data_IF_985499406748
#
_entry.id   IF_985499406748
#
_cell.length_a   1.000
_cell.length_b   1.000
_cell.length_c   1.000
_cell.angle_alpha   90.00
_cell.angle_beta   90.00
_cell.angle_gamma   90.00
#
_symmetry.space_group_name_H-M   'P 1'
#
loop_
_entity.id
_entity.type
_entity.pdbx_description
1 polymer ?
#
# COMPACT_ATOMS: atom_id res chain seq x y z
N UNK A 1 -77.78 3.78 13.51
CA UNK A 1 -77.13 4.88 14.10
C UNK A 1 -76.00 4.21 14.86
N UNK A 2 -74.28 4.66 14.26
CA UNK A 2 -73.09 4.35 15.46
C UNK A 2 -72.64 3.02 16.00
N UNK A 3 -71.66 2.31 15.95
CA UNK A 3 -69.77 2.80 15.30
C UNK A 3 -69.42 1.39 15.28
N UNK A 4 -68.89 0.70 14.04
CA UNK A 4 -67.97 0.08 13.47
C UNK A 4 -66.58 0.32 14.46
N UNK A 5 -66.14 0.12 15.32
CA UNK A 5 -64.81 0.25 16.46
C UNK A 5 -64.00 -0.57 15.06
N UNK A 6 -63.37 0.40 14.41
CA UNK A 6 -61.91 0.16 13.39
C UNK A 6 -60.94 0.34 14.65
N UNK A 7 -60.06 -1.10 14.78
CA UNK A 7 -58.80 -0.89 15.34
C UNK A 7 -57.62 -0.57 14.78
N UNK A 8 -56.90 0.26 14.48
CA UNK A 8 -55.94 1.05 14.15
C UNK A 8 -54.65 -0.01 14.62
N UNK A 9 -54.24 -0.98 13.93
CA UNK A 9 -52.82 -1.12 14.20
C UNK A 9 -51.68 -0.73 13.70
N UNK A 10 -51.06 0.09 14.02
CA UNK A 10 -49.71 0.73 13.85
C UNK A 10 -48.67 0.11 13.75
N UNK A 11 -48.80 -0.34 12.60
CA UNK A 11 -46.84 -1.15 12.16
C UNK A 11 -45.82 -0.33 12.02
N UNK A 12 -45.11 -0.23 13.18
CA UNK A 12 -43.79 0.27 13.58
C UNK A 12 -42.69 -0.44 12.65
N UNK A 13 -42.73 0.07 11.62
CA UNK A 13 -41.64 -0.05 10.64
C UNK A 13 -40.13 0.26 11.25
N UNK A 14 -39.27 -0.93 11.81
CA UNK A 14 -37.87 -0.86 11.92
C UNK A 14 -37.23 -0.79 10.99
N UNK A 15 -36.98 0.38 10.49
CA UNK A 15 -35.77 0.64 9.32
C UNK A 15 -34.68 0.18 10.02
N UNK A 16 -34.14 -0.99 10.33
CA UNK A 16 -32.59 -1.46 10.41
C UNK A 16 -31.53 -0.91 9.09
N UNK A 17 -31.34 0.35 9.14
CA UNK A 17 -30.16 0.78 8.33
C UNK A 17 -28.90 0.20 8.22
N UNK A 18 -28.70 -1.02 7.63
CA UNK A 18 -27.55 -1.31 7.49
C UNK A 18 -26.97 0.12 7.21
N UNK A 19 -25.74 0.84 7.86
CA UNK A 19 -24.89 1.65 7.41
C UNK A 19 -24.06 0.36 6.84
N UNK A 20 -23.69 0.81 5.89
CA UNK A 20 -22.48 0.01 4.89
C UNK A 20 -21.65 1.17 4.89
N UNK A 21 -21.08 1.44 5.86
CA UNK A 21 -19.67 2.15 5.94
C UNK A 21 -18.80 1.43 4.43
N UNK A 22 -19.38 2.51 3.81
CA UNK A 22 -18.02 2.31 2.62
C UNK A 22 -16.86 2.76 2.99
N UNK A 23 -16.05 1.86 3.46
CA UNK A 23 -14.23 1.99 3.33
C UNK A 23 -14.05 1.97 2.00
N UNK A 24 -14.01 3.03 1.44
CA UNK A 24 -12.78 3.31 0.04
C UNK A 24 -11.62 2.30 1.07
N UNK A 25 -11.41 1.15 0.40
CA UNK A 25 -10.33 0.30 0.87
C UNK A 25 -9.50 1.59 0.07
N UNK A 26 -8.25 2.15 0.87
CA UNK A 26 -7.46 3.10 0.39
C UNK A 26 -6.49 2.34 -0.07
N UNK A 27 -6.33 2.43 -1.61
CA UNK A 27 -5.81 0.97 -2.90
C UNK A 27 -4.60 1.14 -2.03
N UNK A 28 -4.72 -0.03 -2.09
CA UNK A 28 -3.32 -1.38 -1.58
C UNK A 28 -2.91 -1.32 -0.08
N UNK A 29 -3.82 -1.18 1.06
CA UNK A 29 -3.85 -1.37 2.37
C UNK A 29 -5.20 -2.44 2.61
N UNK A 30 -4.98 -3.18 3.45
CA UNK A 30 -5.46 -4.08 4.41
C UNK A 30 -5.20 -3.69 6.22
N UNK A 31 -6.88 -3.97 7.02
CA UNK A 31 -6.93 -3.51 7.65
C UNK A 31 -6.04 -4.81 8.35
N UNK A 32 -5.48 -4.46 9.72
CA UNK A 32 -4.40 -5.63 10.25
C UNK A 32 -5.02 -5.79 11.65
N UNK A 33 -4.97 -4.29 12.00
CA UNK A 33 -6.04 -3.97 13.44
C UNK A 33 -6.58 -3.11 14.03
N UNK A 34 -7.38 -2.95 14.31
CA UNK A 34 -8.38 -1.36 14.90
C UNK A 34 -8.75 -1.56 16.36
N UNK A 35 -8.94 -0.40 17.20
CA UNK A 35 -10.10 -0.31 18.29
C UNK A 35 -10.72 0.76 17.82
N UNK A 36 -12.19 0.83 17.52
CA UNK A 36 -13.23 1.79 17.42
C UNK A 36 -13.67 2.20 19.05
N UNK A 37 -13.25 1.92 19.68
CA UNK A 37 -13.61 2.45 21.34
C UNK A 37 -15.08 2.04 21.79
N UNK A 38 -15.82 1.06 21.06
CA UNK A 38 -17.26 1.06 21.13
C UNK A 38 -17.94 0.41 22.33
N UNK A 39 -16.87 -0.06 23.20
CA UNK A 39 -17.05 -0.88 24.35
C UNK A 39 -17.63 0.43 25.63
N UNK A 40 -17.47 -0.59 27.01
CA UNK A 40 -17.72 0.68 28.20
C UNK A 40 -16.43 1.09 28.99
N UNK A 41 -15.07 0.55 28.12
CA UNK A 41 -13.88 0.56 29.02
C UNK A 41 -12.36 0.45 27.79
N UNK A 42 -11.24 1.00 28.20
CA UNK A 42 -10.30 0.42 27.27
C UNK A 42 -10.08 -1.31 27.56
N UNK A 43 -9.98 -1.95 26.28
CA UNK A 43 -9.90 -3.59 26.29
C UNK A 43 -8.51 -3.42 26.77
N UNK A 44 -8.03 -4.01 28.13
CA UNK A 44 -6.84 -4.51 28.20
C UNK A 44 -6.28 -5.59 27.99
N UNK A 45 -6.64 -6.61 26.93
CA UNK A 45 -6.59 -7.59 26.40
C UNK A 45 -6.01 -7.38 25.43
N UNK A 46 -6.00 -5.43 24.76
CA UNK A 46 -5.40 -5.28 23.50
C UNK A 46 -4.59 -4.06 24.14
N UNK A 47 -4.54 -3.54 25.16
CA UNK A 47 -3.66 -2.19 25.75
C UNK A 47 -3.34 -2.20 26.68
N UNK A 48 -2.52 -1.56 27.19
CA UNK A 48 -1.20 -2.07 28.45
C UNK A 48 -1.83 -0.47 28.48
N UNK A 49 -2.15 -0.15 29.83
CA UNK A 49 -2.61 1.08 30.60
C UNK A 49 -1.27 1.55 31.92
N UNK A 50 -0.97 2.40 31.64
CA UNK A 50 -0.19 2.68 32.21
C UNK A 50 -0.14 3.49 33.85
N UNK A 51 0.48 3.00 35.11
CA UNK A 51 0.90 3.44 36.10
C UNK A 51 1.69 3.76 36.72
N UNK A 52 2.27 4.44 36.25
CA UNK A 52 3.69 5.27 36.82
C UNK A 52 3.95 6.45 36.79
N UNK A 53 4.53 7.20 37.48
CA UNK A 53 5.06 8.17 37.34
C UNK A 53 7.13 8.69 37.10
N UNK A 54 7.87 9.90 36.68
CA UNK A 54 8.83 9.59 36.28
C UNK A 54 9.36 9.31 34.96
N UNK A 55 9.20 10.35 33.86
CA UNK A 55 9.46 10.05 32.73
C UNK A 55 10.73 11.01 32.14
N UNK A 56 11.30 10.36 31.32
CA UNK A 56 12.92 11.12 30.57
C UNK A 56 13.01 12.40 30.46
N UNK A 57 11.94 13.06 30.05
CA UNK A 57 11.73 14.40 29.61
C UNK A 57 11.27 15.55 30.78
N UNK A 58 11.78 15.30 31.58
CA UNK A 58 10.97 16.16 33.04
C UNK A 58 10.16 16.68 32.80
N UNK A 59 9.20 15.60 32.21
CA UNK A 59 7.94 15.33 32.37
C UNK A 59 7.05 15.36 33.71
N UNK A 60 6.14 15.86 34.64
CA UNK A 60 5.19 16.53 35.68
C UNK A 60 3.97 15.62 36.28
N UNK A 61 3.87 14.53 35.06
CA UNK A 61 2.31 13.36 35.34
C UNK A 61 2.70 12.55 36.18
N UNK A 62 1.92 11.67 36.49
CA UNK A 62 1.93 10.50 37.34
C UNK A 62 0.62 9.80 36.28
N UNK A 63 1.03 8.76 35.37
CA UNK A 63 -0.05 8.32 34.18
C UNK A 63 -0.52 7.14 35.39
N UNK A 64 -2.13 7.46 34.79
CA UNK A 64 -2.94 6.54 36.21
C UNK A 64 -4.24 5.79 35.26
N UNK A 65 -4.21 4.42 35.50
CA UNK A 65 -5.64 3.60 35.02
C UNK A 65 -6.61 4.23 34.72
N UNK A 66 -6.87 5.32 35.72
CA UNK A 66 -8.54 6.11 36.32
C UNK A 66 -8.45 7.41 34.98
N UNK A 67 -7.30 7.82 34.78
CA UNK A 67 -7.17 9.02 33.41
C UNK A 67 -7.51 8.04 31.81
N UNK A 68 -7.63 7.39 32.03
CA UNK A 68 -7.92 6.11 30.62
C UNK A 68 -9.19 6.09 30.90
N UNK A 69 -10.15 6.57 30.21
CA UNK A 69 -11.66 5.77 29.93
C UNK A 69 -12.06 5.86 28.36
N UNK A 70 -13.26 4.81 28.36
CA UNK A 70 -13.56 4.70 26.76
C UNK A 70 -15.20 5.30 27.09
N UNK A 71 -15.84 6.10 26.36
CA UNK A 71 -16.94 6.90 26.25
C UNK A 71 -17.59 7.06 25.07
N UNK A 72 -18.83 6.87 24.45
CA UNK A 72 -19.47 7.36 23.52
C UNK A 72 -18.65 6.97 22.29
N UNK A 73 -17.94 5.20 21.63
CA UNK A 73 -17.50 5.32 20.97
C UNK A 73 -15.97 5.73 20.85
N UNK A 74 -15.46 6.46 22.13
CA UNK A 74 -14.09 7.13 22.20
C UNK A 74 -13.47 6.32 23.43
N UNK A 75 -11.93 6.58 22.92
CA UNK A 75 -11.25 6.79 24.04
C UNK A 75 -10.44 8.07 24.52
N UNK A 76 -10.90 8.45 26.08
CA UNK A 76 -10.85 9.70 26.31
C UNK A 76 -9.54 9.54 27.67
N UNK A 77 -8.36 10.17 27.35
CA UNK A 77 -7.55 10.56 28.05
C UNK A 77 -7.15 11.62 29.07
N UNK A 78 -7.68 11.83 29.93
CA UNK A 78 -7.66 12.80 31.08
C UNK A 78 -6.83 13.53 31.80
N UNK A 79 -6.41 14.69 31.60
CA UNK A 79 -5.51 15.11 32.56
C UNK A 79 -6.01 16.42 33.55
N UNK A 80 -5.20 16.24 34.86
CA UNK A 80 -5.61 17.07 35.75
C UNK A 80 -4.89 17.39 36.85
N UNK A 81 -4.70 18.82 37.34
CA UNK A 81 -4.18 18.95 38.13
C UNK A 81 -4.81 18.48 40.06
N UNK A 82 -4.15 17.14 39.76
CA UNK A 82 -5.17 16.46 41.27
C UNK A 82 -3.40 15.86 41.83
N UNK A 83 -3.09 16.11 43.11
CA UNK A 83 -2.08 15.58 43.70
C UNK A 83 -2.07 13.88 43.56
N UNK A 84 -1.02 13.34 43.79
CA UNK A 84 -0.37 11.90 44.28
C UNK A 84 -0.21 11.74 45.42
N UNK A 85 -0.42 10.73 46.45
CA UNK A 85 0.78 10.86 47.46
C UNK A 85 1.64 9.90 47.33
N UNK A 86 3.17 10.76 48.08
CA UNK A 86 4.15 10.51 47.60
C UNK A 86 4.64 10.96 46.16
N UNK A 87 3.81 11.67 45.41
CA UNK A 87 4.33 12.31 44.27
C UNK A 87 4.61 13.61 44.06
N UNK A 88 5.80 14.45 43.37
CA UNK A 88 6.19 15.55 43.93
C UNK A 88 5.59 16.40 43.35
N UNK A 89 4.57 16.22 42.05
CA UNK A 89 3.40 17.43 41.16
C UNK A 89 2.67 16.82 41.07
N UNK A 90 1.82 18.16 41.38
CA UNK A 90 0.56 17.49 41.66
C UNK A 90 -0.39 17.15 39.63
N UNK A 91 0.04 16.42 39.26
CA UNK A 91 -1.04 16.08 37.93
C UNK A 91 -0.65 14.70 37.89
N UNK A 92 -1.75 14.33 37.24
CA UNK A 92 -1.84 13.31 36.34
C UNK A 92 -2.61 13.10 34.90
N UNK A 93 -2.07 11.99 34.56
CA UNK A 93 -2.47 11.93 32.81
C UNK A 93 -2.58 10.49 32.97
N UNK A 94 -2.94 10.30 31.53
CA UNK A 94 -3.38 8.68 31.01
C UNK A 94 -2.14 8.76 29.96
N UNK A 95 -1.59 6.89 29.57
CA UNK A 95 -0.82 6.48 28.62
C UNK A 95 -1.19 5.35 28.41
N UNK A 96 -0.95 5.25 26.93
CA UNK A 96 -1.93 3.42 26.65
C UNK A 96 -0.96 3.20 25.87
N UNK A 97 -0.57 2.04 25.48
CA UNK A 97 0.01 1.19 24.84
C UNK A 97 -0.46 0.08 24.25
N UNK A 98 -0.37 -0.39 22.57
CA UNK A 98 -1.04 -1.36 22.18
C UNK A 98 -0.24 -2.63 23.35
N UNK A 99 -0.96 -3.73 22.89
CA UNK A 99 -0.12 -4.92 22.87
C UNK A 99 0.49 -5.51 21.93
N UNK A 100 -0.66 -5.40 20.50
CA UNK A 100 -0.02 -5.50 19.03
C UNK A 100 1.05 -4.79 18.90
N UNK A 101 1.48 -5.15 18.32
CA UNK A 101 2.64 -5.12 17.52
C UNK A 101 2.53 -5.20 16.31
N UNK A 102 3.37 -4.20 15.09
CA UNK A 102 3.32 -4.24 13.85
C UNK A 102 4.48 -4.09 13.64
N UNK A 103 4.88 -4.36 12.64
CA UNK A 103 6.06 -3.71 11.35
C UNK A 103 5.74 -3.78 9.99
N UNK A 104 6.03 -2.18 9.48
CA UNK A 104 5.68 -1.56 8.37
C UNK A 104 4.33 -1.41 8.53
N UNK A 105 3.62 -1.03 7.46
CA UNK A 105 2.11 -0.60 7.39
C UNK A 105 1.61 0.60 7.37
N UNK A 106 0.19 1.54 7.24
CA UNK A 106 -0.09 2.44 7.85
C UNK A 106 -0.67 2.41 9.11
N UNK A 107 -0.12 3.35 10.17
CA UNK A 107 -0.67 3.39 11.00
C UNK A 107 -1.21 4.83 11.01
N UNK A 108 -3.22 4.99 11.53
CA UNK A 108 -4.00 6.06 11.53
C UNK A 108 -4.42 5.76 12.62
N UNK A 109 -4.69 7.24 13.38
CA UNK A 109 -5.19 7.67 14.35
C UNK A 109 -6.38 8.84 14.13
N UNK A 110 -7.78 8.74 14.25
CA UNK A 110 -8.49 9.87 14.30
C UNK A 110 -8.47 10.64 15.76
N UNK A 111 -8.30 11.81 15.84
CA UNK A 111 -8.44 12.36 17.65
C UNK A 111 -8.51 13.79 17.56
N UNK A 112 -9.00 14.54 19.16
CA UNK A 112 -9.16 15.96 18.86
C UNK A 112 -8.19 16.01 20.01
N UNK A 113 -7.17 17.34 19.88
CA UNK A 113 -6.17 17.39 20.49
C UNK A 113 -6.51 18.12 22.25
N UNK A 114 -6.10 18.33 23.27
CA UNK A 114 -6.23 19.32 24.08
C UNK A 114 -5.05 20.22 24.21
N UNK A 115 -5.59 21.27 24.51
CA UNK A 115 -4.62 22.45 23.85
C UNK A 115 -4.33 23.95 25.66
N UNK A 116 -4.02 23.60 26.11
CA UNK A 116 -3.55 24.39 27.29
C UNK A 116 -1.62 24.83 27.35
N UNK A 117 -1.01 25.38 28.16
CA UNK A 117 0.21 25.67 28.46
C UNK A 117 0.30 24.34 29.20
N UNK A 118 1.54 24.08 28.50
CA UNK A 118 2.35 22.72 28.94
C UNK A 118 1.58 21.79 29.07
N UNK A 119 0.88 21.23 28.10
CA UNK A 119 0.43 20.02 27.87
C UNK A 119 0.52 19.29 26.23
N UNK A 120 0.88 18.40 26.60
CA UNK A 120 1.57 17.48 25.62
C UNK A 120 0.93 16.04 25.23
N UNK A 121 -0.09 16.13 23.91
CA UNK A 121 -0.42 15.24 23.92
C UNK A 121 0.47 14.70 22.71
N UNK A 122 0.49 13.07 22.50
CA UNK A 122 1.50 11.95 21.63
C UNK A 122 0.82 10.99 21.30
N UNK A 123 0.86 10.85 19.54
CA UNK A 123 0.57 9.58 18.80
C UNK A 123 1.81 9.42 18.55
N UNK A 124 2.28 7.90 18.64
CA UNK A 124 3.81 8.00 18.73
C UNK A 124 4.29 6.11 18.48
N UNK A 125 5.07 5.96 17.75
CA UNK A 125 5.46 4.37 17.46
C UNK A 125 6.63 3.75 18.42
N UNK A 126 6.88 3.11 19.11
CA UNK A 126 7.89 2.48 20.13
C UNK A 126 8.26 1.14 19.96
N UNK A 127 9.63 0.76 19.37
CA UNK A 127 10.01 -0.89 19.11
C UNK A 127 9.45 -1.78 20.58
N UNK A 128 8.85 -2.43 20.52
CA UNK A 128 8.49 -3.83 21.60
C UNK A 128 9.64 -4.15 22.32
N UNK A 129 10.64 -4.83 21.25
CA UNK A 129 11.48 -5.47 22.20
C UNK A 129 13.07 -4.83 21.87
N UNK A 130 13.58 -3.95 21.10
CA UNK A 130 14.05 -3.50 20.41
C UNK A 130 14.86 -1.74 21.76
N UNK A 131 15.89 -1.88 22.31
CA UNK A 131 16.25 -0.51 23.08
C UNK A 131 16.03 0.53 22.29
N UNK A 132 15.26 1.66 23.04
CA UNK A 132 15.52 2.79 21.89
C UNK A 132 17.31 3.28 22.31
N UNK A 133 17.47 4.35 21.21
CA UNK A 133 16.98 4.56 20.24
C UNK A 133 17.13 3.61 18.69
N UNK A 134 17.54 2.26 19.30
CA UNK A 134 18.78 1.61 18.10
C UNK A 134 17.20 0.83 17.60
N UNK A 135 16.32 0.87 17.73
CA UNK A 135 14.85 0.07 17.50
C UNK A 135 14.30 1.63 16.66
N UNK A 136 14.89 2.97 17.01
CA UNK A 136 14.15 4.03 16.29
C UNK A 136 12.83 3.84 17.21
N UNK A 137 12.01 5.13 16.61
CA UNK A 137 10.51 6.07 17.52
C UNK A 137 10.03 6.74 16.37
N UNK A 138 8.59 6.76 15.77
CA UNK A 138 8.31 7.26 14.85
C UNK A 138 6.76 8.03 15.67
N UNK A 139 7.23 9.72 15.78
CA UNK A 139 6.44 10.18 15.90
C UNK A 139 4.94 10.51 14.98
N UNK A 140 3.88 10.17 15.05
CA UNK A 140 2.96 10.33 14.02
C UNK A 140 2.39 11.18 14.04
N UNK A 141 2.42 12.29 15.69
CA UNK A 141 2.06 13.69 15.95
C UNK A 141 2.31 13.64 17.43
N UNK A 142 2.86 14.82 17.39
CA UNK A 142 3.08 15.74 18.62
C UNK A 142 2.51 17.45 18.71
N UNK A 143 1.97 17.27 19.77
CA UNK A 143 1.56 18.78 19.84
C UNK A 143 1.94 20.00 21.20
N UNK A 144 2.53 20.98 20.93
CA UNK A 144 2.81 21.45 22.40
C UNK A 144 1.48 22.54 22.38
N UNK A 145 0.34 22.57 23.80
CA UNK A 145 -0.85 22.59 24.07
C UNK A 145 -0.43 24.36 23.94
N UNK A 146 0.69 25.17 23.87
CA UNK A 146 0.37 26.21 23.90
C UNK A 146 0.82 26.97 22.93
N UNK A 147 0.86 26.20 21.45
CA UNK A 147 1.11 26.37 19.91
C UNK A 147 -0.43 25.67 19.67
N UNK A 148 -1.44 25.70 19.48
CA UNK A 148 -2.30 25.32 19.10
C UNK A 148 -2.83 25.32 17.42
N UNK A 149 -1.94 25.70 16.80
CA UNK A 149 -2.13 25.54 15.28
C UNK A 149 -0.56 24.96 14.50
N UNK A 150 -0.05 24.22 15.56
CA UNK A 150 1.22 23.57 15.33
C UNK A 150 1.27 22.08 15.93
N UNK A 151 1.42 20.88 14.78
CA UNK A 151 1.80 19.58 15.35
C UNK A 151 2.87 19.30 14.67
N UNK A 152 3.71 18.25 15.37
CA UNK A 152 5.44 18.12 14.78
C UNK A 152 5.09 16.77 14.16
N UNK A 153 5.49 15.97 13.58
CA UNK A 153 6.27 14.63 13.03
C UNK A 153 7.94 14.83 12.93
N UNK A 154 8.11 13.61 13.75
CA UNK A 154 9.42 13.22 14.13
C UNK A 154 9.76 11.49 14.04
N UNK A 155 11.12 11.74 13.47
CA UNK A 155 12.24 10.21 13.66
C UNK A 155 12.91 10.30 14.48
N UNK A 156 13.23 9.37 15.73
CA UNK A 156 14.34 9.12 15.99
C UNK A 156 14.85 7.79 15.97
N UNK A 157 16.46 7.66 16.26
CA UNK A 157 17.34 6.80 15.26
C UNK A 157 18.82 6.99 16.41
N UNK A 158 19.47 5.79 16.56
CA UNK A 158 20.79 6.02 16.95
C UNK A 158 21.24 4.37 18.00
N UNK A 159 22.39 4.74 17.66
CA UNK A 159 23.16 3.14 18.55
C UNK A 159 22.86 2.96 19.92
N UNK A 160 22.72 4.04 20.69
CA UNK A 160 22.64 4.42 22.17
C UNK A 160 22.13 5.32 22.15
N UNK A 161 21.41 6.05 23.69
CA UNK A 161 20.85 6.70 24.20
C UNK A 161 22.07 8.25 23.64
N UNK A 162 23.35 8.29 23.81
CA UNK A 162 24.47 9.21 23.38
C UNK A 162 24.68 9.51 22.11
N UNK A 163 24.10 8.52 21.31
CA UNK A 163 24.54 8.52 19.71
C UNK A 163 22.97 8.76 18.88
N UNK A 164 22.20 9.41 19.48
CA UNK A 164 20.64 9.39 19.64
C UNK A 164 20.69 10.77 18.40
N UNK A 165 19.81 10.83 17.06
CA UNK A 165 19.57 11.70 16.59
C UNK A 165 18.16 11.80 16.38
N UNK A 166 17.89 12.47 15.09
CA UNK A 166 16.27 12.93 14.93
C UNK A 166 16.47 13.85 13.50
N UNK A 167 15.00 13.47 13.14
CA UNK A 167 14.53 14.59 11.99
C UNK A 167 13.43 14.65 12.38
N UNK A 168 12.77 15.80 12.14
CA UNK A 168 11.42 16.39 12.52
C UNK A 168 10.60 17.49 11.43
N UNK A 169 9.41 17.20 11.35
CA UNK A 169 8.68 18.56 10.29
C UNK A 169 7.67 19.37 11.53
N UNK A 170 7.43 20.16 10.80
CA UNK A 170 6.18 21.08 11.89
C UNK A 170 5.09 21.14 10.60
N UNK A 171 3.39 20.99 11.22
CA UNK A 171 2.60 21.08 10.11
C UNK A 171 1.85 21.94 10.66
N UNK A 172 1.71 23.07 9.99
CA UNK A 172 0.86 24.25 10.55
C UNK A 172 -0.78 24.42 9.81
N UNK A 173 -1.50 24.40 11.34
CA UNK A 173 -3.12 24.46 10.65
C UNK A 173 -3.77 26.03 10.31
N UNK A 174 -4.42 26.12 8.93
CA UNK A 174 -5.28 27.13 8.92
C UNK A 174 -6.13 27.84 9.84
N UNK A 175 -6.20 26.34 10.58
CA UNK A 175 -7.81 26.76 12.70
C UNK A 175 -6.74 25.96 13.09
N UNK A 176 -7.09 26.32 14.20
CA UNK A 176 -6.79 25.32 15.24
C UNK A 176 -6.62 24.02 15.55
N UNK A 177 -6.13 23.07 15.74
CA UNK A 177 -6.42 22.07 15.98
C UNK A 177 -6.69 21.10 16.75
N UNK A 178 -7.20 21.67 17.82
CA UNK A 178 -8.31 21.63 19.11
C UNK A 178 -9.02 21.57 18.86
N UNK A 179 -9.84 22.15 17.96
CA UNK A 179 -10.93 22.52 17.93
C UNK A 179 -11.89 21.55 16.96
N UNK A 180 -11.29 20.23 16.17
CA UNK A 180 -12.17 19.61 15.54
C UNK A 180 -10.90 18.40 15.93
N UNK A 181 -11.66 16.84 15.43
CA UNK A 181 -10.89 15.90 14.90
C UNK A 181 -10.38 15.94 13.42
N UNK A 182 -8.97 15.73 13.58
CA UNK A 182 -8.03 15.13 12.79
C UNK A 182 -7.53 13.92 12.19
N UNK A 183 -7.29 13.58 11.15
CA UNK A 183 -6.49 11.88 10.84
C UNK A 183 -5.56 12.21 11.23
N UNK A 184 -4.48 11.76 11.83
CA UNK A 184 -3.30 11.44 12.06
C UNK A 184 -2.76 10.08 11.81
N UNK A 185 -1.74 9.86 10.62
CA UNK A 185 -1.25 8.89 10.09
C UNK A 185 0.44 8.77 9.83
N UNK A 186 1.06 7.76 10.09
CA UNK A 186 2.36 7.71 9.22
C UNK A 186 2.06 6.36 8.74
N UNK A 187 2.85 5.87 7.02
CA UNK A 187 2.66 4.88 6.43
C UNK A 187 4.21 4.62 6.63
N UNK A 188 4.58 3.60 7.28
CA UNK A 188 6.06 3.33 7.20
C UNK A 188 6.42 1.75 6.34
N UNK A 189 7.34 2.12 5.33
CA UNK A 189 7.77 0.93 4.42
C UNK A 189 9.46 0.54 4.99
N UNK A 190 9.68 -0.41 4.34
CA UNK A 190 11.21 -0.60 4.58
C UNK A 190 12.28 0.55 4.62
N UNK A 191 12.09 1.01 3.39
CA UNK A 191 13.16 2.45 3.02
C UNK A 191 12.54 4.15 2.93
N UNK A 192 11.38 4.07 3.84
CA UNK A 192 10.80 5.72 3.95
C UNK A 192 9.39 5.60 4.94
N UNK A 193 9.54 6.45 5.52
CA UNK A 193 7.73 7.09 6.09
C UNK A 193 7.55 8.32 5.98
N UNK A 194 6.18 7.90 5.70
CA UNK A 194 5.42 9.13 5.38
C UNK A 194 4.42 9.35 5.86
N UNK A 195 4.23 10.49 6.00
CA UNK A 195 3.29 11.10 7.87
C UNK A 195 2.27 12.39 6.62
N UNK A 196 0.80 11.59 7.60
CA UNK A 196 -0.60 12.33 6.81
C UNK A 196 -0.81 13.17 8.23
N UNK A 197 -1.50 13.85 7.63
CA UNK A 197 -2.59 15.05 8.39
C UNK A 197 -4.01 15.05 7.68
N UNK A 198 -4.96 14.62 8.25
CA UNK A 198 -6.45 14.71 7.32
C UNK A 198 -6.21 13.91 5.44
N UNK A 199 -5.16 13.10 5.78
CA UNK A 199 -4.68 12.16 4.33
C UNK A 199 -3.92 13.10 3.21
N UNK A 200 -3.82 14.34 3.84
CA UNK A 200 -2.63 15.26 2.72
C UNK A 200 -1.53 14.81 3.60
N UNK A 201 -0.61 14.39 2.34
CA UNK A 201 0.80 14.17 2.66
C UNK A 201 2.03 15.38 3.34
N UNK A 202 2.50 15.65 4.57
CA UNK A 202 3.15 16.51 5.08
C UNK A 202 4.29 16.52 5.22
N UNK A 203 4.89 15.58 5.13
CA UNK A 203 6.33 14.87 5.34
C UNK A 203 6.93 13.45 5.14
N UNK A 204 7.81 13.65 4.50
CA UNK A 204 9.06 11.90 4.06
C UNK A 204 9.98 11.95 4.94
N UNK A 205 10.57 10.93 5.58
CA UNK A 205 12.02 10.52 6.28
C UNK A 205 12.38 9.12 4.83
N UNK A 206 12.90 9.05 4.15
CA UNK A 206 13.59 7.92 3.26
C UNK A 206 14.91 7.93 4.24
N UNK A 207 15.39 6.48 3.61
CA UNK A 207 17.04 6.14 3.74
C UNK A 207 18.22 6.78 3.62
N UNK A 208 18.09 7.58 2.63
CA UNK A 208 19.21 8.75 2.66
C UNK A 208 19.24 10.09 3.76
N UNK A 209 18.34 10.21 4.64
CA UNK A 209 17.63 10.72 5.61
C UNK A 209 18.29 10.23 7.07
N UNK A 210 17.66 9.63 7.04
CA UNK A 210 18.26 8.51 8.25
C UNK A 210 18.07 6.82 8.20
N UNK A 211 18.64 6.14 8.83
CA UNK A 211 18.31 4.38 8.91
C UNK A 211 16.58 3.77 9.07
N UNK A 212 15.94 3.84 8.56
CA UNK A 212 14.48 3.45 8.46
C UNK A 212 14.57 2.06 9.10
N UNK A 213 13.73 2.05 10.37
CA UNK A 213 13.26 1.07 11.51
C UNK A 213 12.93 -0.37 10.75
N UNK A 214 13.25 -0.96 10.99
CA UNK A 214 13.09 -2.54 10.47
C UNK A 214 12.15 -3.53 11.88
N UNK A 215 11.93 -2.98 12.89
CA UNK A 215 11.96 -3.90 14.08
C UNK A 215 10.28 -3.32 14.54
N UNK A 216 9.55 -4.49 14.80
CA UNK A 216 8.05 -3.88 15.38
C UNK A 216 8.07 -3.21 16.46
N UNK A 217 6.85 -2.70 16.49
CA UNK A 217 6.36 -1.61 17.14
C UNK A 217 5.11 -1.44 17.57
N UNK A 218 4.84 -0.99 18.94
CA UNK A 218 3.81 -0.62 19.42
C UNK A 218 3.36 0.75 19.48
N UNK A 219 1.99 1.01 18.50
CA UNK A 219 1.28 2.83 19.44
C UNK A 219 1.21 2.63 20.28
N UNK A 220 1.84 3.98 20.84
CA UNK A 220 1.60 4.64 22.14
C UNK A 220 0.93 5.87 21.97
N UNK A 221 -0.05 6.03 23.16
CA UNK A 221 -1.22 7.22 23.04
C UNK A 221 -1.11 7.64 24.44
N UNK A 222 -0.42 9.26 24.87
CA UNK A 222 0.13 9.74 25.99
C UNK A 222 -0.97 11.48 25.96
N UNK A 223 -0.76 12.06 27.03
CA UNK A 223 -0.68 13.55 27.17
C UNK A 223 -0.04 13.59 28.52
N UNK A 224 1.39 13.80 28.23
CA UNK A 224 2.27 14.52 29.29
C UNK A 224 2.22 15.76 29.53
N UNK A 225 2.01 16.01 30.78
CA UNK A 225 1.97 17.38 31.73
C UNK A 225 3.45 17.84 31.65
N UNK A 226 3.91 19.57 30.92
CA UNK A 226 5.24 19.72 31.69
C UNK A 226 6.24 18.98 30.48
N UNK A 227 7.30 19.48 31.03
CA UNK A 227 8.56 18.68 30.11
C UNK A 227 8.83 20.19 28.98
N UNK A 228 10.44 19.34 28.50
CA UNK A 228 10.81 20.46 27.72
C UNK A 228 10.36 21.03 26.28
N UNK A 229 9.41 20.10 25.85
CA UNK A 229 8.88 20.08 24.70
C UNK A 229 7.92 21.43 24.25
N UNK A 230 6.75 21.52 25.12
CA UNK A 230 5.92 22.79 25.62
C UNK A 230 6.39 23.73 26.35
N UNK A 231 6.99 23.08 27.57
CA UNK A 231 7.45 23.53 29.10
C UNK A 231 6.43 23.57 30.26
N UNK A 232 6.61 23.67 31.08
CA UNK A 232 5.79 23.57 32.50
C UNK A 232 4.79 23.95 32.05
N UNK A 233 3.31 23.82 32.94
CA UNK A 233 2.14 24.40 33.03
C UNK A 233 2.46 25.81 34.23
N UNK A 234 2.12 26.98 33.78
CA UNK A 234 2.04 27.99 34.57
C UNK A 234 0.32 28.53 35.25
N UNK A 235 0.26 29.65 35.20
CA UNK A 235 -0.95 30.97 35.63
C UNK A 235 -1.90 30.48 34.29
N UNK A 236 -2.13 30.51 32.98
CA UNK A 236 -2.53 30.84 31.95
C UNK A 236 -3.27 29.10 31.55
N UNK A 237 -2.54 28.00 32.47
CA UNK A 237 -2.87 26.42 32.32
C UNK A 237 -4.01 26.34 32.75
N UNK A 238 -5.01 25.51 31.86
CA UNK A 238 -6.40 25.47 32.32
C UNK A 238 -6.61 23.89 32.35
N UNK A 239 -6.85 23.41 33.52
CA UNK A 239 -7.57 22.06 33.88
C UNK A 239 -8.61 21.81 33.82
N UNK A 240 -9.36 21.01 33.67
CA UNK A 240 -8.97 19.24 32.95
C UNK A 240 -8.68 19.32 31.19
N UNK A 241 -7.87 18.99 31.11
CA UNK A 241 -7.91 18.70 29.70
C UNK A 241 -8.26 17.42 28.76
N UNK A 242 -8.63 16.89 28.54
CA UNK A 242 -8.84 15.75 27.44
C UNK A 242 -8.30 15.58 26.13
N UNK A 243 -7.28 14.46 26.08
CA UNK A 243 -7.31 14.14 24.63
C UNK A 243 -8.07 13.54 24.07
N UNK A 244 -8.90 13.07 22.44
CA UNK A 244 -9.84 12.37 22.68
C UNK A 244 -9.75 11.71 21.54
N UNK A 245 -9.96 10.35 21.33
CA UNK A 245 -9.76 9.41 20.50
C UNK A 245 -11.08 8.41 19.80
N UNK A 246 -11.12 9.10 18.92
CA UNK A 246 -12.33 8.12 17.96
C UNK A 246 -12.00 6.68 17.18
N UNK A 247 -11.10 6.44 16.66
CA UNK A 247 -10.66 5.50 16.25
C UNK A 247 -9.12 5.21 16.32
N UNK A 248 -8.40 3.84 16.56
CA UNK A 248 -7.39 3.30 16.20
C UNK A 248 -6.95 2.91 14.95
N UNK A 249 -6.69 2.63 14.01
CA UNK A 249 -6.49 1.62 12.94
C UNK A 249 -5.27 0.88 12.53
N UNK A 250 -4.74 0.30 12.68
CA UNK A 250 -3.61 -0.47 11.68
C UNK A 250 -3.57 -1.11 10.42
N UNK A 251 -2.78 -0.79 9.09
CA UNK A 251 -2.77 -1.60 8.11
C UNK A 251 -1.47 -2.18 7.61
N UNK A 252 -1.41 -2.96 6.79
CA UNK A 252 -0.81 -3.79 5.87
C UNK A 252 -0.81 -3.46 4.55
N UNK A 253 0.42 -3.07 4.00
CA UNK A 253 -0.02 -3.08 2.39
C UNK A 253 -0.37 -3.97 1.72
N UNK A 254 -1.20 -4.42 1.17
CA UNK A 254 -2.08 -5.79 0.72
C UNK A 254 -0.63 -6.13 -0.01
N UNK A 255 -0.66 -7.66 -0.03
CA UNK A 255 0.22 -8.35 -0.94
C UNK A 255 0.04 -7.77 -2.34
N UNK A 256 1.33 -7.86 -3.62
CA UNK A 256 1.41 -7.65 -4.82
C UNK A 256 0.08 -9.01 -5.28
N UNK A 257 -0.90 -8.27 -5.57
CA UNK A 257 -1.98 -9.45 -6.62
C UNK A 257 -0.97 -10.25 -7.49
N UNK A 258 -0.32 -11.63 -7.18
CA UNK A 258 0.12 -12.36 -8.20
C UNK A 258 -1.03 -12.85 -8.94
N UNK A 259 -1.10 -11.71 -10.30
CA UNK A 259 -1.09 -11.99 -11.50
C UNK A 259 -1.12 -13.04 -12.52
N UNK A 260 -1.28 -13.85 -12.14
CA UNK A 260 -0.96 -15.13 -12.66
C UNK A 260 -2.47 -15.34 -13.94
N UNK A 261 -1.44 -15.28 -15.75
CA UNK A 261 -2.31 -15.64 -16.44
C UNK A 261 -2.32 -17.15 -16.68
N UNK A 262 -3.76 -17.41 -17.58
CA UNK A 262 -4.20 -19.22 -17.49
C UNK A 262 -3.32 -19.38 -19.12
N UNK A 263 -2.28 -20.45 -18.82
CA UNK A 263 -2.30 -21.66 -19.75
C UNK A 263 -1.05 -20.11 -20.85
N UNK A 264 -0.40 -19.90 -20.13
CA UNK A 264 0.99 -18.65 -20.43
C UNK A 264 1.50 -19.11 -21.38
N UNK A 265 2.00 -20.48 -22.01
CA UNK A 265 2.53 -21.00 -22.40
C UNK A 265 2.09 -21.62 -23.59
N UNK A 266 0.90 -21.77 -23.79
CA UNK A 266 -0.34 -22.53 -24.68
C UNK A 266 -0.06 -23.72 -25.14
N UNK A 267 0.02 -24.76 -23.99
CA UNK A 267 0.34 -26.27 -23.88
C UNK A 267 -0.84 -26.66 -24.04
N UNK A 268 -2.17 -26.46 -23.46
CA UNK A 268 -3.74 -26.29 -23.25
C UNK A 268 -4.70 -25.88 -24.09
N UNK A 269 -4.28 -25.81 -25.75
CA UNK A 269 -4.86 -25.03 -26.83
C UNK A 269 -5.27 -23.77 -26.30
N UNK A 270 -6.57 -23.36 -26.69
CA UNK A 270 -6.40 -21.51 -26.38
C UNK A 270 -7.40 -21.67 -25.01
N UNK A 271 -7.19 -22.10 -24.49
CA UNK A 271 -7.65 -22.25 -23.09
C UNK A 271 -7.45 -20.96 -22.17
N UNK A 272 -8.06 -19.92 -21.71
CA UNK A 272 -8.00 -18.61 -21.42
C UNK A 272 -7.31 -17.71 -22.19
N UNK A 273 -7.73 -18.10 -23.54
CA UNK A 273 -7.13 -17.19 -24.61
C UNK A 273 -8.20 -16.97 -25.93
N UNK A 274 -8.88 -15.68 -25.77
CA UNK A 274 -10.06 -14.97 -27.23
C UNK A 274 -8.75 -14.90 -27.87
N UNK A 275 -9.04 -15.74 -29.18
CA UNK A 275 -8.05 -15.21 -30.29
C UNK A 275 -9.13 -15.06 -31.43
N UNK A 276 -8.90 -13.77 -32.31
CA UNK A 276 -9.59 -13.37 -33.23
C UNK A 276 -8.66 -12.96 -34.73
N UNK A 277 -9.06 -13.57 -35.85
CA UNK A 277 -8.41 -13.36 -36.96
C UNK A 277 -7.31 -14.34 -37.19
N UNK A 278 -6.23 -14.13 -37.66
CA UNK A 278 -5.40 -15.54 -38.42
C UNK A 278 -4.12 -15.88 -36.76
N UNK A 279 -5.34 -16.36 -35.71
CA UNK A 279 -4.42 -17.36 -35.02
C UNK A 279 -4.73 -18.25 -34.08
N UNK A 280 -3.82 -18.79 -34.05
CA UNK A 280 -4.61 -20.80 -33.66
C UNK A 280 -2.91 -21.08 -32.85
N UNK A 281 -3.10 -22.10 -32.04
CA UNK A 281 -2.30 -22.71 -30.93
C UNK A 281 -1.72 -23.77 -31.66
N UNK A 282 -0.40 -23.69 -32.24
CA UNK A 282 0.21 -24.76 -32.74
C UNK A 282 1.13 -25.68 -32.21
N UNK A 283 0.63 -26.83 -32.30
CA UNK A 283 1.44 -28.18 -31.64
C UNK A 283 2.36 -28.66 -32.21
N UNK A 284 3.29 -29.05 -31.90
CA UNK A 284 4.38 -30.03 -32.48
C UNK A 284 4.13 -31.27 -32.77
N UNK A 285 3.89 -31.89 -33.36
CA UNK A 285 3.53 -32.98 -33.76
C UNK A 285 5.03 -33.55 -34.46
N UNK A 286 5.38 -34.56 -34.08
CA UNK A 286 6.92 -35.38 -34.35
C UNK A 286 6.87 -36.24 -35.74
N UNK A 287 5.63 -36.65 -36.02
CA UNK A 287 5.15 -37.43 -36.72
C UNK A 287 4.97 -37.02 -38.30
N UNK A 288 5.14 -35.61 -38.59
CA UNK A 288 4.71 -35.59 -40.19
C UNK A 288 5.69 -34.73 -40.81
N UNK A 289 6.74 -33.63 -40.78
CA UNK A 289 7.43 -32.67 -41.33
C UNK A 289 8.78 -32.29 -40.55
N UNK A 290 10.01 -33.06 -40.91
CA UNK A 290 11.54 -32.55 -40.71
C UNK A 290 12.33 -31.10 -40.39
N UNK A 291 10.98 -29.93 -40.95
CA UNK A 291 11.26 -28.44 -40.53
C UNK A 291 11.06 -28.27 -39.75
N UNK A 292 11.99 -28.14 -38.30
CA UNK A 292 11.76 -28.27 -37.19
C UNK A 292 11.96 -27.02 -36.89
N UNK A 293 10.80 -26.35 -36.36
CA UNK A 293 10.68 -25.70 -35.18
C UNK A 293 11.14 -26.03 -33.66
N UNK A 294 12.34 -26.08 -33.10
CA UNK A 294 12.83 -26.06 -32.01
C UNK A 294 12.48 -24.92 -31.17
N UNK A 295 11.22 -25.61 -30.17
CA UNK A 295 10.60 -24.33 -29.03
C UNK A 295 11.79 -24.73 -27.48
N UNK A 296 12.60 -23.98 -27.65
CA UNK A 296 13.00 -23.63 -26.10
C UNK A 296 12.41 -23.19 -25.11
N UNK A 297 11.42 -23.30 -25.02
CA UNK A 297 10.37 -23.17 -23.88
C UNK A 297 9.84 -24.88 -22.85
N UNK A 298 9.74 -25.04 -22.22
CA UNK A 298 9.48 -26.10 -21.39
C UNK A 298 8.03 -27.03 -21.77
N UNK A 299 7.79 -26.67 -23.22
CA UNK A 299 6.57 -27.47 -23.57
C UNK A 299 6.25 -27.58 -25.36
N UNK A 300 5.40 -28.46 -26.21
CA UNK A 300 5.48 -28.56 -27.01
C UNK A 300 4.48 -27.21 -28.53
N UNK A 301 4.18 -26.67 -27.39
CA UNK A 301 3.34 -25.69 -27.98
C UNK A 301 3.28 -24.30 -28.23
N UNK A 302 2.85 -23.40 -29.20
CA UNK A 302 3.13 -21.76 -29.05
C UNK A 302 1.81 -21.20 -29.83
N UNK A 303 0.98 -20.17 -29.42
CA UNK A 303 0.71 -19.11 -30.34
C UNK A 303 0.70 -18.37 -31.80
N UNK A 304 0.71 -19.11 -32.45
CA UNK A 304 1.56 -18.70 -33.97
C UNK A 304 0.05 -17.35 -34.12
N UNK A 305 0.40 -16.20 -34.67
CA UNK A 305 -0.18 -15.44 -34.94
C UNK A 305 0.41 -14.79 -36.40
N UNK A 306 -0.36 -14.66 -37.46
CA UNK A 306 -0.20 -14.74 -38.66
C UNK A 306 -0.98 -14.13 -40.37
N UNK A 307 -0.44 -14.35 -41.70
CA UNK A 307 -1.69 -14.54 -42.46
C UNK A 307 -1.47 -13.02 -43.28
N UNK A 308 -2.91 -12.17 -43.39
CA UNK A 308 -3.16 -11.17 -44.16
C UNK A 308 -4.70 -10.40 -43.47
N UNK A 309 -4.57 -10.05 -42.70
CA UNK A 309 -5.19 -9.19 -41.62
C UNK A 309 -4.82 -9.56 -40.36
N UNK A 310 -5.75 -7.98 -39.56
CA UNK A 310 -5.49 -7.93 -38.44
C UNK A 310 -5.88 -9.03 -37.28
N UNK A 311 -5.04 -9.48 -36.62
CA UNK A 311 -4.93 -10.54 -35.42
C UNK A 311 -4.96 -9.64 -34.37
N UNK A 312 -5.92 -10.12 -33.29
CA UNK A 312 -6.20 -9.57 -31.85
C UNK A 312 -6.14 -10.67 -31.06
N UNK A 313 -5.42 -11.01 -29.92
CA UNK A 313 -5.19 -12.02 -29.32
C UNK A 313 -5.57 -11.64 -27.72
N UNK A 314 -6.65 -11.90 -26.56
CA UNK A 314 -6.32 -11.34 -25.61
C UNK A 314 -6.68 -12.85 -24.62
N UNK A 315 -6.11 -12.43 -23.31
CA UNK A 315 -6.71 -12.84 -21.89
C UNK A 315 -7.45 -12.18 -21.16
N UNK A 316 -8.90 -12.44 -20.93
CA UNK A 316 -9.79 -11.57 -20.13
C UNK A 316 -9.50 -10.72 -18.65
N UNK A 317 -10.21 -10.17 -18.17
CA UNK A 317 -9.85 -9.05 -16.93
C UNK A 317 -9.56 -9.84 -15.75
N UNK A 318 -7.66 -9.43 -15.56
CA UNK A 318 -7.36 -9.70 -14.16
C UNK A 318 -7.23 -8.74 -13.47
N UNK A 319 -7.86 -9.12 -12.18
CA UNK A 319 -8.00 -7.62 -11.16
C UNK A 319 -6.63 -7.29 -10.99
N UNK A 320 -6.60 -5.92 -10.99
CA UNK A 320 -5.73 -5.17 -10.61
C UNK A 320 -6.54 -3.76 -9.52
N UNK A 321 -5.55 -3.55 -8.82
CA UNK A 321 -5.22 -2.17 -8.21
C UNK A 321 -5.08 -0.82 -8.38
N UNK A 322 -5.56 0.05 -7.76
CA UNK A 322 -5.19 1.57 -8.92
C UNK A 322 -3.70 1.89 -7.98
N UNK A 323 -3.06 2.13 -9.10
CA UNK A 323 -1.45 2.53 -8.90
C UNK A 323 -0.55 1.31 -8.71
N UNK A 324 -0.86 0.46 -8.92
CA UNK A 324 -0.54 -0.99 -9.05
C UNK A 324 0.49 -1.26 -10.29
N UNK A 325 2.01 -1.58 -10.40
CA UNK A 325 2.69 -1.31 -11.45
C UNK A 325 3.29 -2.51 -11.87
N UNK A 326 2.37 -2.97 -13.18
CA UNK A 326 3.00 -4.47 -13.79
C UNK A 326 4.05 -4.39 -14.86
N UNK A 327 4.51 -5.23 -14.29
CA UNK A 327 5.11 -5.89 -15.96
C UNK A 327 4.95 -7.50 -16.40
N UNK A 328 4.90 -6.97 -17.84
CA UNK A 328 4.51 -8.07 -18.74
C UNK A 328 5.81 -9.02 -19.52
N UNK A 329 6.17 -9.49 -19.70
CA UNK A 329 7.09 -10.26 -20.41
C UNK A 329 6.58 -11.55 -21.23
N UNK A 330 7.18 -11.75 -22.44
CA UNK A 330 6.68 -12.77 -23.87
C UNK A 330 7.69 -12.90 -24.78
N UNK A 331 8.09 -13.79 -24.59
CA UNK A 331 8.94 -14.93 -25.89
C UNK A 331 8.69 -14.72 -27.31
N UNK A 332 8.79 -14.29 -28.28
CA UNK A 332 8.67 -14.21 -29.17
C UNK A 332 9.46 -14.30 -30.60
N UNK A 333 9.02 -14.87 -31.39
CA UNK A 333 10.25 -15.80 -32.34
C UNK A 333 9.16 -15.09 -34.03
N UNK A 334 10.43 -14.75 -35.06
CA UNK A 334 9.88 -14.72 -36.46
C UNK A 334 10.74 -15.71 -37.26
N UNK A 335 10.30 -16.56 -38.42
CA UNK A 335 11.46 -17.22 -39.19
C UNK A 335 11.20 -17.33 -40.64
N UNK A 336 12.77 -17.11 -40.94
CA UNK A 336 12.90 -17.00 -41.63
C UNK A 336 12.28 -17.41 -42.97
N UNK A 337 11.70 -18.64 -43.13
CA UNK A 337 10.57 -18.66 -44.28
C UNK A 337 9.12 -17.76 -43.88
N UNK A 338 9.21 -17.42 -42.84
CA UNK A 338 7.48 -16.67 -42.84
C UNK A 338 7.39 -14.93 -42.42
N UNK A 339 8.74 -14.30 -42.69
CA UNK A 339 9.32 -12.97 -42.02
C UNK A 339 8.13 -11.59 -42.20
N UNK A 340 8.24 -11.19 -41.35
CA UNK A 340 6.75 -10.17 -41.96
C UNK A 340 7.16 -9.26 -42.39
N UNK A 341 6.72 -9.05 -43.61
CA UNK A 341 6.91 -8.26 -45.07
C UNK A 341 6.36 -6.91 -43.92
N UNK A 342 7.15 -6.19 -44.79
CA UNK A 342 6.68 -4.84 -45.04
C UNK A 342 6.63 -4.10 -43.81
N UNK A 343 8.08 -2.90 -43.49
CA UNK A 343 8.05 -2.16 -42.20
C UNK A 343 7.07 -1.29 -41.69
N UNK A 344 5.53 -1.56 -42.02
CA UNK A 344 4.18 -0.86 -41.84
C UNK A 344 3.45 -2.21 -41.02
N UNK A 345 4.51 -3.47 -41.20
CA UNK A 345 3.23 -4.88 -40.41
C UNK A 345 4.51 -4.92 -39.15
N UNK A 346 3.58 -4.88 -37.51
CA UNK A 346 4.55 -5.15 -36.61
C UNK A 346 3.06 -5.97 -35.62
N UNK A 347 3.70 -6.93 -34.60
CA UNK A 347 3.04 -7.47 -33.07
C UNK A 347 3.55 -6.28 -32.22
N UNK A 348 2.16 -6.14 -31.81
CA UNK A 348 2.43 -4.92 -30.87
C UNK A 348 1.93 -6.04 -29.28
N UNK A 349 2.40 -5.66 -28.16
CA UNK A 349 2.11 -6.80 -27.06
C UNK A 349 1.02 -5.30 -26.01
N UNK A 350 0.59 -5.42 -25.78
CA UNK A 350 -0.50 -4.22 -24.46
C UNK A 350 -0.77 -4.95 -23.38
N UNK A 351 -1.29 -3.73 -22.54
CA UNK A 351 -1.70 -3.85 -21.38
C UNK A 351 -3.04 -2.90 -21.16
N UNK A 352 -4.23 -2.83 -21.28
CA UNK A 352 -5.03 -2.17 -20.97
C UNK A 352 -5.86 -1.92 -19.67
N UNK A 353 -6.27 -1.03 -18.94
CA UNK A 353 -7.21 -0.87 -18.25
C UNK A 353 -8.55 -0.91 -18.14
N UNK A 354 -9.16 -1.10 -17.00
CA UNK A 354 -10.83 -0.94 -17.46
C UNK A 354 -11.04 -0.64 -15.54
N UNK A 355 -12.33 0.25 -15.84
CA UNK A 355 -13.25 0.82 -14.74
C UNK A 355 -13.60 -0.34 -14.45
N UNK A 356 -14.58 -0.25 -12.89
CA UNK A 356 -15.45 -1.00 -12.28
C UNK A 356 -16.98 -0.91 -13.31
N UNK A 357 -17.09 -0.55 -14.49
CA UNK A 357 -17.88 -0.26 -15.51
C UNK A 357 -17.38 -0.78 -17.03
N UNK A 358 -16.47 -1.28 -17.15
CA UNK A 358 -16.04 -2.33 -17.60
C UNK A 358 -15.21 -0.92 -19.23
N UNK A 359 -15.10 0.11 -18.61
CA UNK A 359 -14.69 1.44 -19.53
C UNK A 359 -13.24 1.71 -19.29
N UNK A 360 -12.26 1.56 -20.89
CA UNK A 360 -11.03 1.73 -20.85
C UNK A 360 -10.83 2.16 -20.43
N UNK A 361 -9.74 3.05 -19.25
CA UNK A 361 -9.33 3.66 -18.91
C UNK A 361 -7.88 4.20 -19.18
N UNK A 362 -7.03 3.28 -19.19
CA UNK A 362 -5.44 3.53 -19.45
C UNK A 362 -5.00 1.89 -20.81
N UNK A 363 -3.97 2.61 -21.02
CA UNK A 363 -3.65 1.61 -22.25
C UNK A 363 -1.61 1.68 -22.51
N UNK A 364 -1.26 0.76 -22.19
CA UNK A 364 0.09 0.75 -22.47
C UNK A 364 0.83 -0.28 -23.47
N UNK A 365 1.19 -0.13 -24.61
CA UNK A 365 1.59 -1.04 -25.65
C UNK A 365 3.08 -0.77 -26.28
N UNK A 366 3.77 -1.76 -26.41
CA UNK A 366 5.02 -1.67 -27.22
C UNK A 366 5.12 -2.61 -28.40
N UNK A 367 5.60 -2.58 -29.56
CA UNK A 367 6.17 -3.52 -30.28
C UNK A 367 7.26 -4.45 -30.06
N UNK A 368 6.72 -5.75 -30.49
CA UNK A 368 7.62 -7.11 -30.06
C UNK A 368 7.80 -7.47 -31.16
N UNK A 369 7.50 -7.55 -32.58
CA UNK A 369 8.00 -8.16 -34.35
C UNK A 369 7.70 -7.24 -34.64
N UNK A 370 8.32 -6.99 -35.73
CA UNK A 370 8.37 -6.12 -36.77
C UNK A 370 9.65 -6.46 -37.94
N UNK A 371 8.88 -6.08 -39.56
CA UNK A 371 10.17 -6.30 -40.20
C UNK A 371 11.56 -5.77 -40.22
N UNK A 372 12.55 -6.56 -40.46
CA UNK A 372 13.81 -6.48 -39.84
C UNK A 372 14.39 -7.54 -38.63
N UNK A 373 13.23 -7.80 -37.78
CA UNK A 373 13.91 -8.34 -36.82
C UNK A 373 14.85 -9.76 -36.74
N UNK A 374 15.65 -10.28 -36.10
CA UNK A 374 16.34 -11.45 -35.95
C UNK A 374 15.23 -12.43 -36.15
N UNK A 375 15.28 -13.12 -37.21
CA UNK A 375 14.62 -14.55 -37.87
C UNK A 375 15.35 -15.74 -36.74
N UNK A 376 14.76 -16.84 -36.65
CA UNK A 376 14.73 -18.24 -35.94
C UNK A 376 15.57 -17.89 -34.92
N UNK A 377 15.38 -17.19 -33.73
CA UNK A 377 15.60 -17.02 -32.23
C UNK A 377 14.58 -16.31 -32.25
N UNK A 378 14.73 -17.17 -30.22
CA UNK A 378 13.39 -16.48 -29.67
C UNK A 378 14.12 -15.38 -28.62
N UNK A 379 13.08 -14.15 -28.56
CA UNK A 379 13.54 -13.07 -27.52
C UNK A 379 12.63 -12.86 -27.12
N UNK A 380 13.84 -12.32 -25.74
CA UNK A 380 12.48 -11.92 -24.38
C UNK A 380 11.72 -10.79 -24.77
N UNK A 381 10.73 -10.21 -24.89
CA UNK A 381 10.24 -8.98 -24.98
C UNK A 381 9.40 -8.87 -23.79
N UNK A 382 9.61 -6.78 -22.91
CA UNK A 382 8.34 -6.68 -21.85
C UNK A 382 7.73 -5.57 -22.03
N UNK A 383 6.79 -5.23 -21.39
CA UNK A 383 5.96 -4.02 -21.06
C UNK A 383 5.98 -3.55 -19.50
N UNK A 384 5.59 -2.30 -19.77
CA UNK A 384 5.65 -2.08 -17.78
C UNK A 384 4.78 -1.00 -17.99
N UNK A 385 3.61 -0.79 -16.83
CA UNK A 385 2.45 -0.24 -17.14
C UNK A 385 1.99 0.07 -15.77
N UNK A 386 1.76 1.25 -15.53
CA UNK A 386 1.15 1.62 -13.79
C UNK A 386 -0.58 1.91 -14.02
N UNK A 387 -1.03 1.04 -13.34
CA UNK A 387 -2.64 1.25 -13.49
C UNK A 387 -3.30 3.01 -13.22
N UNK A 388 -3.67 3.32 -13.75
CA UNK A 388 -4.58 4.66 -13.37
C UNK A 388 -5.63 4.52 -11.67
N UNK A 389 -6.22 5.57 -11.23
CA UNK A 389 -6.68 5.75 -10.10
C UNK A 389 -7.87 4.91 -10.18
N UNK A 390 -8.61 4.99 -11.12
CA UNK A 390 -9.74 4.65 -11.43
C UNK A 390 -9.47 3.15 -12.03
N UNK A 391 -8.87 2.51 -12.28
CA UNK A 391 -8.68 1.01 -12.54
C UNK A 391 -8.87 0.04 -11.64
N UNK A 392 -9.58 -0.58 -12.11
CA UNK A 392 -10.23 -2.18 -10.90
C UNK A 392 -9.30 -3.65 -12.02
N UNK A 393 -9.60 -3.63 -13.06
CA UNK A 393 -8.39 -4.82 -13.68
C UNK A 393 -8.59 -4.42 -15.04
N UNK A 394 -7.43 -5.46 -15.66
CA UNK A 394 -6.31 -4.94 -16.80
C UNK A 394 -6.77 -6.29 -17.86
N UNK A 395 -6.48 -6.09 -18.81
CA UNK A 395 -6.52 -6.90 -20.18
C UNK A 395 -5.04 -6.75 -20.65
N UNK A 396 -4.52 -7.99 -20.86
CA UNK A 396 -3.13 -8.02 -21.54
C UNK A 396 -3.20 -8.94 -22.77
N UNK A 397 -2.30 -8.82 -23.82
CA UNK A 397 -2.63 -9.45 -25.40
C UNK A 397 -1.75 -8.99 -26.28
N UNK A 398 -1.86 -9.55 -27.65
CA UNK A 398 -1.46 -9.10 -28.73
C UNK A 398 -2.26 -8.65 -30.20
N UNK A 399 -1.53 -7.92 -30.50
CA UNK A 399 -1.99 -7.57 -31.98
C UNK A 399 -1.05 -7.76 -33.12
N UNK A 400 -1.10 -8.66 -33.95
CA UNK A 400 -0.34 -8.49 -35.64
C UNK A 400 -1.26 -7.08 -36.16
N UNK A 401 -0.78 -6.33 -36.46
CA UNK A 401 -1.06 -5.09 -37.18
C UNK A 401 -0.60 -5.33 -38.69
N UNK A 402 -1.41 -5.44 -39.65
CA UNK A 402 -1.06 -5.54 -41.31
C UNK A 402 -1.69 -4.31 -41.86
N UNK A 403 -1.32 -3.28 -41.95
CA UNK A 403 -2.39 -2.39 -42.90
C UNK A 403 -2.46 -2.16 -44.21
N UNK A 404 -1.16 -3.23 -44.50
CA UNK A 404 -1.25 -3.37 -46.66
C UNK A 404 -1.29 -4.86 -46.66
N UNK A 405 -1.83 -5.54 -45.75
CA UNK A 405 -2.48 -6.91 -45.65
C UNK A 405 -1.70 -7.89 -46.48
N UNK A 406 0.01 -7.40 -45.66
CA UNK A 406 0.42 -8.65 -46.82
C UNK A 406 1.18 -9.47 -45.64
N UNK A 407 1.82 -10.50 -45.93
CA UNK A 407 2.35 -11.52 -45.30
C UNK A 407 2.68 -11.73 -43.87
N UNK A 408 3.45 -12.93 -42.98
CA UNK A 408 4.00 -12.44 -42.36
C UNK A 408 3.61 -13.69 -40.97
N UNK A 409 4.87 -14.43 -40.55
CA UNK A 409 4.31 -14.84 -39.09
C UNK A 409 5.36 -14.64 -38.04
N UNK A 410 4.68 -14.51 -36.55
CA UNK A 410 5.18 -14.44 -35.01
C UNK A 410 4.79 -15.79 -34.48
N UNK A 411 6.03 -15.73 -33.43
CA UNK A 411 5.16 -17.07 -32.37
C UNK A 411 5.06 -16.54 -31.22
N UNK A 412 4.85 -16.56 -30.48
CA UNK A 412 4.67 -16.53 -29.16
C UNK A 412 4.71 -17.09 -27.99
N UNK A 413 5.46 -17.21 -27.03
CA UNK A 413 5.46 -18.55 -25.67
C UNK A 413 5.61 -17.62 -24.52
N UNK A 414 5.47 -18.30 -23.58
CA UNK A 414 6.32 -18.23 -22.23
C UNK A 414 6.17 -16.67 -21.62
N UNK A 415 4.84 -16.49 -21.46
CA UNK A 415 4.11 -15.15 -21.30
C UNK A 415 4.10 -14.92 -19.81
N UNK A 416 4.67 -13.91 -19.13
CA UNK A 416 4.79 -14.15 -17.59
C UNK A 416 4.85 -12.60 -16.96
N UNK A 417 3.60 -12.38 -15.82
CA UNK A 417 4.00 -11.36 -15.12
C UNK A 417 4.94 -11.94 -13.38
N UNK A 418 6.23 -11.24 -13.81
CA UNK A 418 7.34 -11.25 -12.90
C UNK A 418 6.64 -10.93 -11.68
N UNK A 419 6.71 -11.54 -10.57
CA UNK A 419 6.47 -10.69 -8.95
C UNK A 419 7.52 -9.67 -9.03
N UNK A 420 7.16 -8.72 -7.92
CA UNK A 420 7.68 -7.61 -7.97
C UNK A 420 9.39 -7.91 -7.22
N UNK A 421 9.10 -9.06 -6.32
CA UNK A 421 10.55 -9.08 -6.00
C UNK A 421 11.69 -9.81 -6.99
N UNK A 422 11.36 -10.19 -8.48
CA UNK A 422 11.99 -10.89 -8.97
C UNK A 422 12.50 -10.05 -10.38
N UNK A 423 12.03 -8.90 -10.26
CA UNK A 423 12.86 -7.77 -11.01
C UNK A 423 15.11 -7.49 -10.93
N UNK A 424 14.91 -7.61 -9.88
CA UNK A 424 16.32 -7.65 -9.56
C UNK A 424 17.41 -8.26 -9.69
N UNK A 425 16.85 -9.67 -10.29
CA UNK A 425 17.60 -10.85 -10.68
C UNK A 425 17.85 -11.05 -12.43
N UNK A 426 16.57 -10.69 -12.99
CA UNK A 426 16.35 -10.76 -14.30
C UNK A 426 17.31 -9.78 -15.00
N UNK A 427 17.34 -8.85 -15.51
CA UNK A 427 17.66 -7.61 -15.14
C UNK A 427 19.29 -7.23 -15.80
N UNK A 428 20.25 -8.43 -14.67
CA UNK A 428 21.38 -8.80 -14.64
C UNK A 428 21.89 -9.39 -15.60
N UNK A 429 20.70 -10.59 -15.81
CA UNK A 429 21.38 -11.76 -16.82
C UNK A 429 21.48 -11.27 -18.39
N UNK A 430 21.04 -10.02 -19.32
CA UNK A 430 20.82 -10.13 -20.31
C UNK A 430 22.04 -8.77 -20.78
N UNK A 431 23.18 -8.35 -20.10
CA UNK A 431 23.55 -7.91 -20.19
C UNK A 431 24.93 -8.67 -20.33
N UNK A 432 25.22 -9.94 -19.86
CA UNK A 432 26.54 -10.47 -20.11
C UNK A 432 26.60 -12.06 -21.07
N UNK A 433 25.94 -11.79 -21.96
CA UNK A 433 25.97 -12.67 -23.20
C UNK A 433 26.43 -12.11 -24.13
N UNK A 434 27.78 -11.38 -24.35
CA UNK A 434 28.28 -10.70 -25.41
C UNK A 434 30.13 -10.72 -25.60
N UNK A 435 30.42 -11.72 -25.15
CA UNK A 435 31.99 -11.95 -24.89
C UNK A 435 32.34 -12.90 -25.75
N UNK A 436 32.58 -12.87 -27.25
CA UNK A 436 33.83 -13.26 -28.08
C UNK A 436 34.20 -14.75 -27.78
N UNK A 437 33.16 -15.76 -28.64
CA UNK A 437 34.27 -16.49 -29.06
C UNK A 437 34.83 -16.56 -30.28
N UNK A 438 36.09 -16.61 -30.15
CA UNK A 438 37.01 -16.77 -31.53
C UNK A 438 37.38 -17.94 -31.76
N UNK A 439 37.02 -18.00 -33.05
CA UNK A 439 37.41 -19.81 -33.57
C UNK A 439 38.86 -19.75 -34.15
N UNK A 440 39.47 -20.56 -33.77
CA UNK A 440 41.08 -20.71 -33.97
C UNK A 440 40.03 -21.38 -35.47
N UNK A 441 41.39 -21.41 -36.09
CA UNK A 441 42.20 -22.29 -37.56
C UNK A 441 42.31 -21.56 -38.57
N UNK A 442 43.44 -20.95 -39.39
CA UNK A 442 44.11 -22.13 -40.32
C UNK A 442 45.60 -21.27 -40.27
#
# INVERSE_FOLDING_TARGET
MLIVKQSILTLVLIFAGFITVSTTAQANWELTWSDEFTGSAINTNQWHVENRGYWNNNELQYYLPRQVSVSTGQLLIKSENISVAGYPHPYISGRVQTKYTQKFGRFEVRAKLPSTKGIWPAIWLLPASTPWPSGGEIDIMEAGGSQPFRVTQAYHWGANYDQRQYVSNETWGSTPWPDEFHTFAAEWEPNEIRYYVDNNHVYTVNSSMAPISNTPMNLILNTAVGGWFDGNPDNSTQFPQTFAIDYVRMYQKSAPQTHALLNAAFEEDANGWNLSGNAYIQTHNTNTNPQSIAFEGEGGAALKLFGYSNTHVTQNLIDITPNETVTLSARVRTNADDTINNTQNYVGMFINFYDRYDQKVGEKWVKIAENGMVEDQWLEQWITATAPEDAVSMEVGFNFLQPNNEGGAVWIDHIVIPEPTTFLTLAVATTFVLVKRKTSSR
#
